data_IF_569031451308
#
_entry.id   IF_569031451308
#
_cell.length_a   1.000
_cell.length_b   1.000
_cell.length_c   1.000
_cell.angle_alpha   90.00
_cell.angle_beta   90.00
_cell.angle_gamma   90.00
#
_symmetry.space_group_name_H-M   'P 1'
#
loop_
_entity.id
_entity.type
_entity.pdbx_description
1 polymer ?
#
# COMPACT_ATOMS: atom_id res chain seq x y z
N UNK A 1 0.32 -7.74 21.81
CA UNK A 1 1.25 -6.97 22.19
C UNK A 1 1.09 -5.96 21.04
N UNK A 2 1.18 -4.89 20.93
CA UNK A 2 1.39 -3.30 19.85
C UNK A 2 2.35 -3.66 19.10
N UNK A 3 3.16 -4.29 19.24
CA UNK A 3 4.02 -4.84 18.02
C UNK A 3 2.90 -5.45 16.82
N UNK A 4 2.23 -6.13 17.12
CA UNK A 4 1.61 -5.68 16.13
C UNK A 4 1.35 -5.03 14.81
N UNK A 5 1.29 -3.41 15.03
CA UNK A 5 0.77 -2.63 14.67
C UNK A 5 1.99 -2.09 14.38
N UNK A 6 3.05 -2.48 14.37
CA UNK A 6 4.64 -1.38 14.83
C UNK A 6 5.02 -2.31 13.57
N UNK A 7 4.72 -3.58 13.14
CA UNK A 7 5.24 -4.58 12.49
C UNK A 7 5.08 -4.28 10.94
N UNK A 8 5.63 -4.43 10.12
CA UNK A 8 6.27 -4.22 8.84
C UNK A 8 5.12 -5.42 8.37
N UNK A 9 5.25 -4.99 7.47
CA UNK A 9 3.59 -5.61 6.79
C UNK A 9 4.17 -6.29 5.16
N UNK A 10 3.88 -7.27 4.65
CA UNK A 10 4.42 -7.45 3.23
C UNK A 10 3.34 -7.28 2.65
N UNK A 11 3.40 -7.27 1.16
CA UNK A 11 3.14 -6.73 -0.29
C UNK A 11 1.54 -7.85 0.18
N UNK A 12 1.76 -9.34 0.82
CA UNK A 12 0.34 -9.75 0.52
C UNK A 12 -0.49 -9.07 2.03
N UNK A 13 0.20 -9.32 2.99
CA UNK A 13 -0.61 -7.77 4.32
C UNK A 13 -0.95 -6.98 3.59
N UNK A 14 -0.38 -6.30 2.95
CA UNK A 14 -1.31 -4.87 2.28
C UNK A 14 -2.41 -5.28 1.30
N UNK A 15 -2.15 -6.35 0.52
CA UNK A 15 -3.04 -6.61 -0.68
C UNK A 15 -4.35 -6.66 0.39
N UNK A 16 -4.26 -7.62 1.38
CA UNK A 16 -4.90 -8.10 2.26
C UNK A 16 -6.18 -7.17 2.58
N UNK A 17 -5.18 -5.98 3.17
CA UNK A 17 -5.51 -4.87 4.70
C UNK A 17 -6.36 -3.91 3.29
N UNK A 18 -5.96 -4.10 2.06
CA UNK A 18 -6.40 -2.81 1.20
C UNK A 18 -7.57 -3.75 0.23
N UNK A 19 -7.72 -4.60 0.28
CA UNK A 19 -8.12 -5.30 -0.67
C UNK A 19 -8.18 -5.14 -1.97
N UNK A 20 -6.97 -5.42 -2.35
CA UNK A 20 -6.70 -4.92 -3.61
C UNK A 20 -5.68 -6.47 -4.31
N UNK A 21 -5.24 -6.19 -5.63
CA UNK A 21 -4.04 -7.06 -5.91
C UNK A 21 -2.81 -6.94 -5.92
N UNK A 22 -1.45 -8.13 -5.97
CA UNK A 22 -0.28 -7.60 -5.96
C UNK A 22 -0.14 -6.82 -7.11
N UNK A 23 -1.05 -7.05 -8.46
CA UNK A 23 -0.12 -5.98 -9.22
C UNK A 23 -0.45 -4.30 -9.10
N UNK A 24 -1.89 -4.16 -8.43
CA UNK A 24 -2.16 -3.04 -8.05
C UNK A 24 -1.33 -2.35 -7.27
N UNK A 25 -0.44 -3.17 -6.34
CA UNK A 25 0.28 -2.53 -4.92
C UNK A 25 1.15 -2.08 -5.81
N UNK A 26 2.11 -3.20 -6.66
CA UNK A 26 3.48 -2.33 -7.74
C UNK A 26 2.99 -1.40 -8.38
N UNK A 27 2.09 -1.14 -9.06
CA UNK A 27 1.51 -0.42 -9.56
C UNK A 27 2.08 1.23 -8.40
N UNK A 28 1.38 1.15 -7.62
CA UNK A 28 1.05 2.56 -6.68
C UNK A 28 2.30 2.57 -6.56
N UNK A 29 3.63 1.81 -5.83
CA UNK A 29 4.50 1.59 -5.50
C UNK A 29 5.31 2.70 -6.65
N UNK A 30 4.58 2.32 -8.44
CA UNK A 30 6.48 2.82 -9.06
C UNK A 30 5.58 4.28 -9.52
N UNK A 31 4.16 4.67 -9.60
CA UNK A 31 3.47 5.41 -10.14
C UNK A 31 2.69 6.70 -9.23
N UNK A 32 2.95 5.84 -8.06
CA UNK A 32 1.71 7.02 -7.04
C UNK A 32 2.34 7.10 -6.03
N UNK A 33 3.87 6.95 -5.65
CA UNK A 33 4.50 6.90 -4.51
C UNK A 33 3.80 6.19 -3.13
N UNK A 34 3.35 5.27 -3.32
CA UNK A 34 3.12 4.81 -2.30
C UNK A 34 4.26 4.34 -0.89
N UNK A 35 4.30 4.51 0.31
CA UNK A 35 5.36 4.52 0.87
C UNK A 35 5.34 3.41 0.76
N UNK A 36 6.33 2.76 0.74
CA UNK A 36 7.11 1.38 0.48
C UNK A 36 8.38 1.52 0.96
N UNK A 37 9.05 0.24 2.04
CA UNK A 37 10.52 -0.24 1.86
C UNK A 37 10.98 -0.96 1.32
N UNK A 38 12.05 -0.88 0.87
CA UNK A 38 12.87 -2.05 0.25
C UNK A 38 13.86 -3.11 1.76
N UNK A 39 13.44 -4.16 1.74
CA UNK A 39 13.73 -5.09 3.19
C UNK A 39 14.90 -5.88 2.37
N UNK A 40 16.26 -6.21 1.92
CA UNK A 40 16.46 -7.04 1.01
C UNK A 40 15.93 -7.39 -0.19
N UNK A 41 15.10 -8.37 -0.72
CA UNK A 41 14.49 -8.24 -1.60
C UNK A 41 13.10 -8.18 -1.56
N UNK A 42 12.74 -7.96 -0.06
CA UNK A 42 11.03 -7.65 -0.19
C UNK A 42 10.39 -6.28 -0.09
N UNK A 43 9.48 -6.23 -0.21
CA UNK A 43 8.60 -4.68 -0.29
C UNK A 43 7.81 -4.81 1.11
N UNK A 44 8.10 -3.91 2.16
CA UNK A 44 7.53 -3.98 3.12
C UNK A 44 6.85 -2.48 3.86
N UNK A 45 5.81 -2.73 4.59
CA UNK A 45 4.74 -1.28 4.44
C UNK A 45 4.84 -0.91 6.03
N UNK A 46 4.64 0.39 6.11
CA UNK A 46 4.13 0.30 7.80
C UNK A 46 2.56 1.04 7.62
N UNK A 47 1.81 0.16 8.50
CA UNK A 47 0.47 0.54 8.15
C UNK A 47 0.17 2.12 8.51
N UNK A 48 0.44 2.84 9.26
CA UNK A 48 0.32 4.19 9.79
C UNK A 48 0.44 5.11 8.49
N UNK A 49 1.71 4.52 7.90
CA UNK A 49 1.98 5.14 6.59
C UNK A 49 1.23 4.79 5.40
N UNK A 50 0.68 3.79 5.28
CA UNK A 50 -0.14 3.84 3.88
C UNK A 50 -1.35 4.00 4.18
N UNK A 51 -1.73 4.44 5.50
CA UNK A 51 -3.08 4.50 5.97
C UNK A 51 -2.99 6.64 5.79
N UNK A 52 -2.12 6.80 5.86
CA UNK A 52 -2.28 8.49 5.48
C UNK A 52 -1.71 8.90 4.23
N UNK A 53 -1.13 7.66 3.28
CA UNK A 53 -1.04 8.30 1.71
C UNK A 53 -2.15 7.69 1.13
N UNK A 54 -3.24 6.82 1.79
CA UNK A 54 -4.56 6.71 1.18
C UNK A 54 -5.18 8.02 1.84
N UNK A 55 -5.41 8.66 2.79
CA UNK A 55 -5.66 9.73 3.59
C UNK A 55 -5.78 10.81 2.80
N UNK A 56 -4.61 10.80 2.07
CA UNK A 56 -4.07 12.18 1.37
C UNK A 56 -4.19 11.86 0.07
N UNK A 57 -5.30 11.27 -0.30
CA UNK A 57 -5.51 10.85 -1.94
C UNK A 57 -4.31 10.46 -2.40
N UNK A 58 -3.93 9.60 -2.22
CA UNK A 58 -2.59 8.97 -2.71
C UNK A 58 -2.91 7.79 -3.68
N UNK A 59 -3.94 6.93 -3.33
CA UNK A 59 -4.75 5.91 -4.03
C UNK A 59 -6.16 6.34 -4.90
N UNK A 60 -6.27 7.48 -4.89
CA UNK A 60 -7.68 8.02 -5.65
C UNK A 60 -7.18 8.04 -7.35
N UNK A 61 -6.53 7.73 -7.37
CA UNK A 61 -5.83 8.03 -9.12
C UNK A 61 -6.67 6.97 -9.66
N UNK A 62 -7.51 6.24 -9.30
CA UNK A 62 -8.33 5.20 -9.72
C UNK A 62 -9.56 5.93 -10.02
N UNK A 63 -9.89 6.93 -9.07
CA UNK A 63 -11.00 7.74 -9.35
C UNK A 63 -11.27 7.98 -10.97
N UNK A 64 -9.66 8.37 -11.61
CA UNK A 64 -10.28 8.60 -12.48
C UNK A 64 -10.87 7.55 -13.75
N UNK A 65 -11.12 6.56 -13.14
CA UNK A 65 -11.39 5.90 -14.09
C UNK A 65 -11.91 5.24 -13.85
N UNK A 66 -12.25 5.48 -13.14
CA UNK A 66 -13.41 4.58 -12.42
C UNK A 66 -13.33 3.90 -13.17
N UNK A 67 -12.85 3.13 -13.12
CA UNK A 67 -13.26 2.77 -13.18
C UNK A 67 -13.82 2.34 -13.02
N UNK A 68 -13.48 2.30 -12.91
CA UNK A 68 -13.66 1.89 -12.97
C UNK A 68 -14.05 0.66 -12.59
N UNK A 69 -13.80 0.95 -12.19
CA UNK A 69 -14.43 0.37 -11.64
C UNK A 69 -14.83 0.10 -11.65
#
# INVERSE_FOLDING_TARGET
MAELEDRWLSVGDICTYLGVSNDTVYRWIEKHDMPAHRVGRLWKFKKEQVDAWIEAGGAAESNEKGSGK
#
